data_IF_322561601961
#
_entry.id   IF_322561601961
#
_cell.length_a   1.000
_cell.length_b   1.000
_cell.length_c   1.000
_cell.angle_alpha   90.00
_cell.angle_beta   90.00
_cell.angle_gamma   90.00
#
_symmetry.space_group_name_H-M   'P 1'
#
loop_
_entity.id
_entity.type
_entity.pdbx_description
1 polymer ?
#
# COMPACT_ATOMS: atom_id res chain seq x y z
N UNK A 1 -35.95 -19.89 0.81
CA UNK A 1 -34.99 -18.55 0.46
C UNK A 1 -34.04 -18.20 1.52
N UNK A 2 -34.81 -17.82 2.63
CA UNK A 2 -34.15 -17.09 4.23
C UNK A 2 -32.57 -17.81 4.65
N UNK A 3 -32.64 -19.47 4.27
CA UNK A 3 -31.15 -20.10 4.33
C UNK A 3 -29.88 -19.10 3.65
N UNK A 4 -30.28 -18.77 2.17
CA UNK A 4 -28.90 -17.67 1.24
C UNK A 4 -28.84 -17.02 1.76
N UNK A 5 -29.56 -15.69 2.17
CA UNK A 5 -29.21 -14.63 2.68
C UNK A 5 -28.22 -13.99 4.42
N UNK A 6 -28.32 -15.21 4.90
CA UNK A 6 -27.28 -15.46 5.94
C UNK A 6 -25.99 -16.06 5.63
N UNK A 7 -26.10 -16.66 4.52
CA UNK A 7 -24.57 -17.26 3.92
C UNK A 7 -24.05 -16.13 3.43
N UNK A 8 -24.70 -15.65 2.56
CA UNK A 8 -24.13 -14.17 1.92
C UNK A 8 -23.99 -13.07 3.30
N UNK A 9 -24.75 -12.94 4.25
CA UNK A 9 -24.34 -11.83 4.98
C UNK A 9 -23.14 -12.27 6.08
N UNK A 10 -22.77 -13.64 6.14
CA UNK A 10 -21.67 -14.07 6.40
C UNK A 10 -20.16 -14.16 5.77
N UNK A 11 -20.63 -14.21 4.52
CA UNK A 11 -19.13 -14.07 3.93
C UNK A 11 -18.93 -12.54 3.55
N UNK A 12 -19.95 -11.49 3.36
CA UNK A 12 -19.97 -9.95 3.75
C UNK A 12 -18.89 -9.65 4.91
N UNK A 13 -19.44 -9.97 5.48
CA UNK A 13 -18.70 -9.84 7.08
C UNK A 13 -17.25 -10.62 7.40
N UNK A 14 -16.94 -11.80 6.64
CA UNK A 14 -15.52 -12.35 6.56
C UNK A 14 -14.76 -11.41 5.68
N UNK A 15 -15.10 -10.52 4.56
CA UNK A 15 -14.40 -9.68 3.65
C UNK A 15 -14.44 -8.67 4.07
N UNK A 16 -15.17 -8.12 5.35
CA UNK A 16 -14.94 -6.47 5.81
C UNK A 16 -13.90 -6.98 6.88
N UNK A 17 -14.01 -7.98 7.21
CA UNK A 17 -12.95 -8.07 8.38
C UNK A 17 -11.58 -8.24 7.76
N UNK A 18 -11.30 -9.02 6.24
CA UNK A 18 -10.27 -9.80 5.67
C UNK A 18 -9.67 -8.33 5.15
N UNK A 19 -10.72 -7.31 4.82
CA UNK A 19 -10.31 -5.77 3.90
C UNK A 19 -9.89 -5.00 4.71
N UNK A 20 -10.37 -5.11 6.08
CA UNK A 20 -10.05 -4.56 7.58
C UNK A 20 -8.18 -4.57 8.05
N UNK A 21 -7.98 -5.75 8.21
CA UNK A 21 -6.93 -6.32 8.18
C UNK A 21 -5.93 -5.98 6.63
N UNK A 22 -6.20 -6.15 6.10
CA UNK A 22 -5.52 -5.75 4.91
C UNK A 22 -4.70 -4.14 4.96
N UNK A 23 -5.87 -3.23 4.62
CA UNK A 23 -5.74 -1.91 5.31
C UNK A 23 -4.92 -1.53 6.32
N UNK A 24 -5.19 -1.98 7.04
CA UNK A 24 -4.38 -1.60 8.70
C UNK A 24 -2.90 -2.34 8.84
N UNK A 25 -2.53 -3.63 7.95
CA UNK A 25 -1.15 -3.61 7.24
C UNK A 25 -0.96 -2.99 6.05
N UNK A 26 -1.45 -2.17 4.85
CA UNK A 26 -0.91 -0.95 4.37
C UNK A 26 -0.89 0.03 5.15
N UNK A 27 -1.39 1.03 6.22
CA UNK A 27 -1.13 1.70 6.84
C UNK A 27 0.26 1.82 8.05
N UNK A 28 0.85 0.62 8.42
CA UNK A 28 1.76 0.30 9.07
C UNK A 28 2.55 0.12 8.25
N UNK A 29 2.71 -0.11 6.92
CA UNK A 29 3.65 -0.41 6.28
C UNK A 29 3.68 1.10 5.30
N UNK A 30 2.75 1.85 5.11
CA UNK A 30 3.27 2.87 4.82
C UNK A 30 3.78 4.29 5.62
N UNK A 31 3.40 3.55 7.00
CA UNK A 31 4.32 4.41 7.94
C UNK A 31 5.43 4.37 8.03
N UNK A 32 5.94 3.06 7.99
CA UNK A 32 7.21 2.37 8.14
C UNK A 32 7.97 3.19 6.57
N UNK A 33 7.64 3.39 5.54
CA UNK A 33 8.21 2.97 4.74
C UNK A 33 8.16 4.88 4.41
N UNK A 34 7.30 5.79 4.82
CA UNK A 34 7.55 7.23 5.02
C UNK A 34 8.16 7.96 5.89
N UNK A 35 8.73 7.07 6.42
CA UNK A 35 9.39 7.91 7.63
C UNK A 35 11.13 7.65 7.72
N UNK A 36 11.14 7.23 6.64
CA UNK A 36 12.73 7.63 6.15
C UNK A 36 12.80 8.88 5.75
N UNK A 37 11.79 9.39 4.89
CA UNK A 37 11.65 10.55 3.84
C UNK A 37 11.33 11.38 4.80
N UNK A 38 10.37 11.44 5.75
CA UNK A 38 10.54 12.40 7.42
C UNK A 38 11.32 13.02 7.51
N UNK A 39 12.33 12.37 8.00
CA UNK A 39 13.53 12.34 9.00
C UNK A 39 14.52 13.07 7.97
N UNK A 40 14.40 12.29 6.83
CA UNK A 40 15.13 13.52 5.67
C UNK A 40 15.09 14.78 5.07
N UNK A 41 13.86 14.85 5.11
CA UNK A 41 13.64 15.87 4.63
C UNK A 41 13.55 17.18 5.98
N UNK A 42 13.26 16.75 7.03
CA UNK A 42 13.52 17.22 8.88
C UNK A 42 15.05 17.79 8.40
N UNK A 43 16.09 16.55 8.52
CA UNK A 43 17.55 17.23 8.47
C UNK A 43 17.88 17.65 7.68
N UNK A 44 17.71 17.61 6.15
CA UNK A 44 17.81 18.86 5.14
C UNK A 44 17.44 20.13 5.18
N UNK A 45 16.21 20.57 6.49
CA UNK A 45 15.48 21.70 6.41
C UNK A 45 15.98 22.60 7.52
N UNK A 46 16.79 21.58 8.64
CA UNK A 46 17.29 21.92 9.52
C UNK A 46 18.82 22.33 9.61
N UNK A 47 19.83 21.64 8.33
CA UNK A 47 20.60 22.08 8.35
C UNK A 47 20.98 22.37 6.77
N UNK A 48 20.27 23.42 6.67
CA UNK A 48 19.96 24.16 4.71
C UNK A 48 21.25 25.05 5.04
N UNK A 49 21.64 25.46 6.03
CA UNK A 49 22.55 26.74 6.25
C UNK A 49 23.85 26.20 6.68
N UNK A 50 24.19 24.86 6.82
CA UNK A 50 25.27 23.92 7.17
C UNK A 50 26.34 23.78 6.21
N UNK A 51 27.64 24.50 5.96
CA UNK A 51 28.38 23.58 4.94
C UNK A 51 28.59 22.03 5.07
N UNK A 52 28.29 21.41 4.37
CA UNK A 52 28.32 19.94 4.23
C UNK A 52 29.84 20.09 3.39
N UNK A 53 30.33 18.43 3.69
CA UNK A 53 31.39 17.88 2.91
C UNK A 53 30.53 17.21 1.55
N UNK A 54 31.64 17.14 0.63
CA UNK A 54 31.40 16.58 -0.53
C UNK A 54 30.85 15.08 -0.21
N UNK A 55 31.44 14.55 0.21
CA UNK A 55 31.13 13.37 1.22
C UNK A 55 29.78 12.95 1.67
N UNK A 56 29.54 13.77 2.37
CA UNK A 56 27.66 14.15 3.03
C UNK A 56 26.90 14.06 2.40
N UNK A 57 27.50 15.44 1.11
CA UNK A 57 26.25 15.31 0.54
C UNK A 57 25.93 14.22 -0.49
N UNK A 58 27.14 13.45 -1.21
CA UNK A 58 26.81 11.84 -1.74
C UNK A 58 25.90 11.07 -0.83
N UNK A 59 26.50 11.11 0.23
CA UNK A 59 25.11 10.04 1.54
C UNK A 59 24.46 11.00 1.66
N UNK A 60 24.20 12.00 1.69
CA UNK A 60 22.86 12.67 1.68
C UNK A 60 21.68 12.64 0.53
N UNK A 61 22.13 12.37 -0.53
CA UNK A 61 21.37 12.21 -2.16
C UNK A 61 21.09 10.57 -2.54
N UNK A 62 22.36 9.84 -2.05
CA UNK A 62 21.88 8.84 -1.77
C UNK A 62 20.65 7.64 -0.76
N UNK A 63 20.91 8.07 0.28
CA UNK A 63 19.60 8.04 1.49
C UNK A 63 18.70 8.34 0.81
N UNK A 64 18.27 9.86 0.31
CA UNK A 64 17.17 10.68 -0.48
C UNK A 64 16.59 9.55 -1.80
N UNK A 65 18.06 9.19 -2.48
CA UNK A 65 17.28 8.43 -3.36
C UNK A 65 16.32 6.84 -3.28
N UNK A 66 17.06 6.32 -1.98
CA UNK A 66 16.67 4.95 -1.52
C UNK A 66 15.38 5.50 -0.94
N UNK A 67 15.06 6.39 -0.18
CA UNK A 67 13.94 6.44 0.58
C UNK A 67 12.64 6.93 -0.30
N UNK A 68 13.09 7.61 -1.69
CA UNK A 68 11.60 7.97 -2.77
C UNK A 68 11.55 6.39 -3.35
N UNK A 69 12.53 5.66 -3.38
CA UNK A 69 12.20 4.10 -3.86
C UNK A 69 11.29 3.58 -2.92
N UNK A 70 11.97 3.45 -1.65
CA UNK A 70 10.67 2.79 -0.98
C UNK A 70 9.31 3.27 -0.77
N UNK A 71 9.15 4.62 -1.14
CA UNK A 71 7.94 5.59 -1.20
C UNK A 71 7.38 4.94 -2.44
N UNK A 72 7.45 4.81 -3.74
CA UNK A 72 7.23 4.41 -4.70
C UNK A 72 7.16 2.78 -4.73
N UNK A 73 7.54 1.61 -4.07
CA UNK A 73 7.08 0.53 -3.74
C UNK A 73 6.62 0.32 -2.97
N UNK A 74 6.16 1.24 -1.71
CA UNK A 74 4.87 1.40 -0.59
C UNK A 74 3.62 1.87 -1.47
N UNK A 75 3.84 2.56 -2.90
CA UNK A 75 2.38 2.84 -3.38
C UNK A 75 2.11 1.51 -4.64
N UNK A 76 3.18 0.75 -4.80
CA UNK A 76 2.56 -0.76 -5.56
C UNK A 76 2.13 -1.31 -4.59
N UNK A 77 2.77 -1.33 -3.47
CA UNK A 77 2.34 -2.64 -2.66
C UNK A 77 1.27 -2.76 -2.37
N UNK A 78 0.25 -2.30 -2.08
CA UNK A 78 -1.37 -2.46 -1.87
C UNK A 78 -2.00 -3.40 -3.15
N UNK A 79 -1.86 -3.24 -4.32
CA UNK A 79 -2.35 -4.05 -5.22
C UNK A 79 -1.64 -5.02 -5.13
N UNK A 80 -0.20 -5.19 -4.87
CA UNK A 80 0.76 -6.68 -4.25
C UNK A 80 -0.14 -7.25 -3.42
N UNK A 81 -0.32 -7.25 -2.08
CA UNK A 81 -1.30 -7.66 -0.76
C UNK A 81 -2.53 -8.20 -1.87
N UNK A 82 -3.35 -7.13 -1.96
CA UNK A 82 -4.84 -7.37 -2.74
C UNK A 82 -4.37 -8.67 -3.49
N UNK A 83 -3.79 -8.62 -4.38
CA UNK A 83 -3.73 -9.24 -5.43
C UNK A 83 -3.22 -10.96 -5.03
N UNK A 84 -2.21 -10.79 -4.20
CA UNK A 84 -1.57 -11.97 -3.36
C UNK A 84 -1.77 -12.58 -2.58
N UNK A 85 -2.41 -11.86 -1.29
CA UNK A 85 -3.01 -12.68 0.02
C UNK A 85 -4.62 -12.49 -0.21
N UNK A 86 -5.20 -11.66 -1.60
CA UNK A 86 -6.76 -11.86 -1.72
C UNK A 86 -6.40 -12.75 -2.34
N UNK A 87 -6.19 -13.44 -3.43
CA UNK A 87 -5.70 -13.81 -4.47
C UNK A 87 -7.04 -14.49 -5.35
N UNK A 88 -7.41 -15.19 -4.51
CA UNK A 88 -9.03 -16.08 -4.88
C UNK A 88 -10.35 -15.53 -5.05
N UNK A 89 -10.26 -14.57 -3.41
CA UNK A 89 -11.53 -13.21 -3.34
C UNK A 89 -11.32 -12.19 -4.66
N UNK A 90 -10.16 -11.61 -4.77
CA UNK A 90 -9.85 -10.53 -5.76
C UNK A 90 -9.74 -11.21 -7.33
N UNK A 91 -9.61 -12.35 -7.83
CA UNK A 91 -9.77 -12.66 -8.70
C UNK A 91 -11.14 -13.44 -9.13
N UNK A 92 -11.57 -13.89 -8.77
CA UNK A 92 -13.39 -14.09 -8.43
C UNK A 92 -14.05 -12.81 -8.75
N UNK A 93 -13.74 -11.73 -7.48
CA UNK A 93 -14.03 -10.52 -7.84
C UNK A 93 -14.01 -10.02 -9.18
N UNK A 94 -12.59 -9.74 -9.72
CA UNK A 94 -12.56 -8.96 -11.02
C UNK A 94 -13.08 -9.89 -11.93
N UNK A 95 -12.95 -11.23 -12.25
CA UNK A 95 -13.73 -12.30 -13.18
C UNK A 95 -15.42 -11.90 -13.23
N UNK A 96 -15.97 -11.79 -11.94
CA UNK A 96 -16.98 -11.46 -11.71
C UNK A 96 -17.44 -9.97 -12.75
N UNK A 97 -16.63 -8.84 -12.21
CA UNK A 97 -16.90 -7.51 -12.82
C UNK A 97 -16.50 -7.51 -14.36
N UNK A 98 -15.70 -8.05 -14.69
CA UNK A 98 -15.45 -8.47 -16.23
C UNK A 98 -16.64 -8.78 -17.03
N UNK A 99 -16.75 -9.92 -16.28
CA UNK A 99 -17.89 -10.83 -17.04
C UNK A 99 -19.28 -9.71 -16.87
N UNK A 100 -19.22 -8.72 -15.80
CA UNK A 100 -20.67 -8.13 -16.03
C UNK A 100 -20.48 -6.93 -16.72
N UNK A 101 -19.63 -6.15 -17.23
CA UNK A 101 -19.20 -5.54 -18.38
C UNK A 101 -19.42 -6.14 -19.45
N UNK A 102 -18.97 -7.02 -19.79
CA UNK A 102 -19.09 -8.02 -21.24
C UNK A 102 -20.90 -8.27 -21.05
N UNK A 103 -21.08 -8.89 -20.28
CA UNK A 103 -22.74 -8.94 -20.36
C UNK A 103 -23.82 -8.00 -20.42
N UNK A 104 -23.52 -6.50 -20.32
CA UNK A 104 -24.04 -5.21 -20.21
C UNK A 104 -23.85 -4.55 -21.24
N UNK A 105 -22.48 -5.16 -22.49
CA UNK A 105 -22.62 -4.96 -23.95
C UNK A 105 -23.36 -5.87 -24.76
#
# INVERSE_FOLDING_TARGET
RLKSKNIQQQRKKRIDRYLRHVLFVQIILLTIFTLPQVIEKFYTTLTVNTKKSLLHMTIDKFIYNFALLLTYLASGMPFYIYTLSGGSIFRTTLRNLIQSIFKNN
#
